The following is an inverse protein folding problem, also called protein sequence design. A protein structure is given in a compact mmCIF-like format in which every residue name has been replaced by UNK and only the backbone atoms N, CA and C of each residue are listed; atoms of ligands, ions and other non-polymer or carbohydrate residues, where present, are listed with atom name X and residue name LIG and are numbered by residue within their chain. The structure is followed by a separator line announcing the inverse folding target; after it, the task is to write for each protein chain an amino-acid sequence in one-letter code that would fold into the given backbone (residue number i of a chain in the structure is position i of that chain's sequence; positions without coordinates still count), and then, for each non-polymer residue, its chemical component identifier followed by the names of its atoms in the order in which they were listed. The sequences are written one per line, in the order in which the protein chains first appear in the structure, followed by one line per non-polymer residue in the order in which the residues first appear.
data_IF_013603931982
#
_entry.id   IF_013603931982
#
_cell.length_a   1.000
_cell.length_b   1.000
_cell.length_c   1.000
_cell.angle_alpha   90.00
_cell.angle_beta   90.00
_cell.angle_gamma   90.00
#
_symmetry.space_group_name_H-M   'P 1'
#
loop_
_entity.id
_entity.type
_entity.pdbx_description
1 polymer ?
#
# COMPACT_ATOMS: atom_id res chain seq x y z
N UNK A 1 -12.52 -32.43 21.02
CA UNK A 1 -12.54 -32.35 19.74
C UNK A 1 -11.58 -31.62 19.67
N UNK A 2 -10.89 -32.15 18.57
CA UNK A 2 -9.14 -31.71 18.47
C UNK A 2 -9.44 -30.22 17.96
N UNK A 3 -8.70 -29.03 18.04
CA UNK A 3 -8.53 -27.84 17.70
C UNK A 3 -8.72 -27.83 15.36
N UNK A 4 -9.60 -27.22 15.65
CA UNK A 4 -10.12 -27.36 13.81
C UNK A 4 -9.50 -26.03 13.34
N UNK A 5 -9.28 -25.60 14.27
CA UNK A 5 -8.91 -23.64 13.73
C UNK A 5 -7.65 -23.40 14.62
N UNK A 6 -6.13 -23.56 13.63
CA UNK A 6 -5.11 -22.90 14.27
C UNK A 6 -5.35 -21.60 13.78
N UNK A 7 -4.41 -20.61 14.50
CA UNK A 7 -3.70 -19.30 13.83
C UNK A 7 -2.17 -19.18 15.23
N UNK A 8 -1.10 -18.30 14.20
CA UNK A 8 -0.04 -17.69 14.65
C UNK A 8 -0.22 -16.30 14.85
N UNK A 9 -1.30 -15.56 14.78
CA UNK A 9 -1.51 -14.03 15.03
C UNK A 9 -1.94 -13.95 16.82
N UNK A 10 -2.77 -14.42 16.92
CA UNK A 10 -3.29 -14.03 18.45
C UNK A 10 -3.09 -15.59 19.65
N UNK A 11 -3.10 -15.25 20.80
CA UNK A 11 -3.16 -16.52 21.58
C UNK A 11 -3.97 -15.55 22.93
N UNK A 12 -5.50 -16.36 23.15
CA UNK A 12 -6.03 -15.88 23.98
C UNK A 12 -5.93 -17.73 24.99
N UNK A 13 -5.34 -17.10 26.26
CA UNK A 13 -5.19 -17.88 27.61
C UNK A 13 -5.87 -17.43 29.01
N UNK A 14 -6.62 -17.86 29.79
CA UNK A 14 -6.73 -17.59 31.30
C UNK A 14 -5.58 -16.44 31.79
N UNK A 15 -6.31 -15.34 31.55
CA UNK A 15 -5.55 -13.98 32.28
C UNK A 15 -4.76 -13.77 31.58
N UNK A 16 -4.25 -13.97 30.05
CA UNK A 16 -3.35 -13.99 29.13
C UNK A 16 -3.26 -13.91 27.78
N UNK A 17 -3.06 -12.50 26.89
CA UNK A 17 -3.47 -12.47 25.87
C UNK A 17 -1.89 -11.96 25.00
N UNK A 18 -1.57 -12.22 23.97
CA UNK A 18 -0.53 -12.87 23.13
C UNK A 18 -1.12 -12.16 21.70
N UNK A 19 0.03 -11.13 21.22
CA UNK A 19 -0.37 -10.67 19.94
C UNK A 19 1.20 -11.02 19.60
N UNK A 20 1.37 -12.19 18.93
CA UNK A 20 2.61 -12.51 17.74
C UNK A 20 3.50 -12.82 18.99
N UNK A 21 3.60 -13.77 19.66
CA UNK A 21 4.11 -13.80 21.06
C UNK A 21 4.69 -12.31 22.33
N UNK A 22 4.25 -11.19 22.05
CA UNK A 22 4.43 -10.25 23.18
C UNK A 22 2.58 -10.34 23.49
N UNK A 23 2.81 -9.61 24.92
CA UNK A 23 1.63 -9.80 26.02
C UNK A 23 1.09 -8.41 25.28
N UNK A 24 -0.23 -8.46 24.97
CA UNK A 24 -0.80 -7.46 25.11
C UNK A 24 -1.16 -6.09 25.91
N UNK A 25 -1.38 -6.95 27.02
CA UNK A 25 -1.18 -5.87 28.52
C UNK A 25 0.29 -5.07 28.64
N UNK A 26 1.53 -5.35 27.94
CA UNK A 26 2.60 -5.01 27.51
C UNK A 26 2.63 -3.64 26.64
N UNK A 27 1.92 -4.32 26.14
CA UNK A 27 2.21 -3.45 24.60
C UNK A 27 1.19 -2.00 24.36
N UNK A 28 -0.25 -2.35 25.34
CA UNK A 28 -1.00 -1.27 25.88
C UNK A 28 0.06 0.00 26.23
N UNK A 29 -0.08 1.18 25.73
CA UNK A 29 0.34 2.26 26.36
C UNK A 29 2.38 2.71 26.04
N UNK A 30 2.79 1.52 25.35
CA UNK A 30 4.18 1.31 25.29
C UNK A 30 4.70 1.41 24.00
N UNK A 31 3.24 1.32 22.51
CA UNK A 31 3.89 1.42 21.18
C UNK A 31 2.55 1.84 20.64
N UNK A 32 2.94 2.50 19.77
CA UNK A 32 1.79 3.71 18.78
C UNK A 32 1.32 2.27 17.69
N UNK A 33 -0.53 2.36 17.87
CA UNK A 33 -1.48 1.57 16.90
C UNK A 33 -0.53 1.13 16.05
N UNK A 34 -0.02 2.10 14.66
CA UNK A 34 0.80 1.78 14.17
C UNK A 34 1.82 0.78 14.12
N UNK A 35 2.38 1.13 15.23
CA UNK A 35 3.36 -0.42 15.42
C UNK A 35 3.38 -1.68 15.76
N UNK A 36 1.81 -1.55 16.51
CA UNK A 36 0.71 -2.96 16.86
C UNK A 36 0.57 -3.46 15.72
N UNK A 37 0.06 -2.82 14.44
CA UNK A 37 -0.81 -2.62 13.12
C UNK A 37 -0.33 -3.97 12.10
N UNK A 38 1.82 -3.04 12.31
CA UNK A 38 2.57 -3.63 11.80
C UNK A 38 2.99 -5.18 12.44
N UNK A 39 3.31 -5.36 14.02
CA UNK A 39 3.33 -6.55 14.94
C UNK A 39 2.10 -7.60 14.34
N UNK A 40 1.15 -7.08 14.20
CA UNK A 40 -0.28 -8.18 13.94
C UNK A 40 0.24 -9.21 12.28
N UNK A 41 0.41 -7.64 11.37
CA UNK A 41 0.07 -8.15 10.09
C UNK A 41 2.18 -9.15 9.83
N UNK A 42 3.10 -8.76 10.20
CA UNK A 42 4.46 -9.19 9.88
C UNK A 42 4.98 -9.94 10.97
N UNK A 43 4.44 -9.63 12.17
CA UNK A 43 5.01 -10.80 13.09
C UNK A 43 5.84 -10.62 13.89
N UNK A 44 6.72 -9.39 13.36
CA UNK A 44 8.05 -8.50 14.32
C UNK A 44 7.22 -7.38 14.89
N UNK A 45 7.86 -6.70 15.58
CA UNK A 45 8.18 -5.19 15.94
C UNK A 45 8.73 -4.41 15.07
N UNK A 46 8.29 -3.26 14.08
CA UNK A 46 9.24 -2.39 13.52
C UNK A 46 10.23 -1.52 14.01
N UNK A 47 10.97 -1.58 13.29
CA UNK A 47 12.30 -0.69 13.42
C UNK A 47 11.78 0.55 13.49
N UNK A 48 12.77 1.79 14.23
CA UNK A 48 11.82 2.98 14.27
C UNK A 48 11.70 3.66 13.02
N UNK A 49 12.44 3.65 11.65
CA UNK A 49 12.01 4.35 10.71
C UNK A 49 10.77 3.38 10.10
N UNK A 50 10.80 1.90 10.15
CA UNK A 50 9.97 1.26 9.39
C UNK A 50 8.07 1.51 10.24
N UNK A 51 8.60 2.09 11.77
CA UNK A 51 7.47 2.49 12.23
C UNK A 51 7.07 3.48 11.51
N UNK A 52 7.53 4.86 11.35
CA UNK A 52 7.65 6.20 10.80
C UNK A 52 6.96 6.14 9.22
N UNK A 53 7.68 5.32 8.33
CA UNK A 53 7.37 5.07 7.23
C UNK A 53 5.76 4.60 6.86
N UNK A 54 5.81 3.31 7.72
CA UNK A 54 4.38 2.35 7.80
C UNK A 54 3.30 3.31 8.60
N UNK A 55 3.37 4.53 9.66
CA UNK A 55 2.07 5.76 9.83
C UNK A 55 2.29 6.34 8.37
N UNK A 56 3.12 6.82 8.15
CA UNK A 56 2.57 8.37 7.06
C UNK A 56 2.02 7.39 5.75
N UNK A 57 2.04 5.95 5.83
CA UNK A 57 1.71 5.29 4.60
C UNK A 57 -0.42 5.08 4.75
N UNK A 58 -0.04 5.04 5.99
CA UNK A 58 -1.77 4.23 6.51
C UNK A 58 -2.19 5.86 6.49
N UNK A 59 -1.56 7.04 7.18
CA UNK A 59 -1.68 8.70 6.89
C UNK A 59 -2.45 8.75 5.16
N UNK A 60 -1.57 8.82 4.66
CA UNK A 60 -1.84 8.96 2.84
C UNK A 60 -2.93 8.43 2.66
N UNK A 61 -3.60 7.43 3.17
CA UNK A 61 -4.71 6.78 2.70
C UNK A 61 -5.92 6.42 3.64
N UNK A 62 -5.56 7.90 4.19
CA UNK A 62 -6.57 8.08 5.53
C UNK A 62 -8.08 8.56 4.96
N UNK A 63 -8.32 9.42 3.75
CA UNK A 63 -9.70 9.70 3.24
C UNK A 63 -9.20 9.59 2.04
N UNK A 64 -10.30 10.17 0.71
CA UNK A 64 -9.83 10.31 -0.78
C UNK A 64 -11.34 11.01 -0.94
N UNK A 65 -12.25 11.47 -0.07
CA UNK A 65 -13.27 12.35 -0.05
C UNK A 65 -14.62 11.52 -0.78
N UNK A 66 -15.53 12.53 -1.32
CA UNK A 66 -17.02 11.45 -0.86
C UNK A 66 -16.88 10.99 -2.61
N UNK A 67 -16.22 10.92 -3.54
CA UNK A 67 -16.55 10.47 -4.75
C UNK A 67 -15.64 9.01 -5.02
N UNK A 68 -14.80 8.91 -4.37
CA UNK A 68 -14.40 7.42 -4.63
C UNK A 68 -15.87 6.17 -4.43
N UNK A 69 -16.35 5.27 -4.96
CA UNK A 69 -16.97 4.39 -4.73
C UNK A 69 -17.46 3.60 -3.49
N UNK A 70 -16.37 3.53 -2.88
CA UNK A 70 -16.22 2.97 -1.35
C UNK A 70 -17.17 4.11 -0.35
N UNK A 71 -17.13 5.31 -0.87
CA UNK A 71 -17.71 6.09 0.07
C UNK A 71 -18.79 6.22 -0.12
N UNK A 72 -18.97 6.42 -1.57
CA UNK A 72 -20.32 7.01 -2.11
C UNK A 72 -21.46 5.40 -1.40
N UNK A 73 -20.68 4.54 -1.42
CA UNK A 73 -21.88 2.47 -1.43
C UNK A 73 -21.79 3.39 0.41
N UNK A 74 -20.62 3.59 1.36
CA UNK A 74 -21.14 3.82 2.13
C UNK A 74 -22.06 4.65 2.60
N UNK A 75 -22.19 5.73 2.44
CA UNK A 75 -22.82 7.16 2.06
C UNK A 75 -24.82 6.72 1.95
N UNK A 76 -24.61 5.88 0.88
CA UNK A 76 -25.89 5.16 0.20
C UNK A 76 -26.12 4.13 1.39
N UNK A 77 -26.06 3.59 1.87
CA UNK A 77 -25.91 2.41 2.90
C UNK A 77 -26.31 3.27 4.41
N UNK A 78 -25.77 4.10 4.62
CA UNK A 78 -26.32 5.33 5.64
C UNK A 78 -27.40 5.81 5.64
N UNK A 79 -27.78 6.28 4.56
CA UNK A 79 -28.44 7.24 4.18
C UNK A 79 -29.74 6.37 4.69
N UNK A 80 -29.81 4.90 4.08
CA UNK A 80 -31.10 3.55 4.39
C UNK A 80 -31.32 3.37 6.22
N UNK A 81 -30.70 4.14 6.30
CA UNK A 81 -31.18 3.63 8.56
C UNK A 81 -30.03 2.73 8.75
N UNK A 82 -29.25 2.13 8.07
CA UNK A 82 -28.44 0.48 8.57
C UNK A 82 -27.44 1.02 9.26
N UNK A 83 -26.60 0.47 10.46
CA UNK A 83 -25.97 0.51 11.25
C UNK A 83 -24.51 1.14 11.22
N UNK A 84 -23.89 1.82 11.41
CA UNK A 84 -22.59 2.42 10.80
C UNK A 84 -21.28 1.06 10.72
N UNK A 85 -21.62 -0.14 11.30
CA UNK A 85 -21.16 -1.28 10.89
C UNK A 85 -20.94 -1.87 9.77
N UNK A 86 -22.37 -2.01 9.25
CA UNK A 86 -23.09 -2.56 8.32
C UNK A 86 -22.42 -1.78 7.08
N UNK A 87 -23.06 -0.44 7.07
CA UNK A 87 -22.28 0.64 6.15
C UNK A 87 -20.79 0.72 5.93
N UNK A 88 -19.91 0.87 6.77
CA UNK A 88 -18.53 0.59 6.44
C UNK A 88 -18.36 -0.41 5.92
N UNK A 89 -19.27 -1.71 6.04
CA UNK A 89 -18.53 -3.17 5.57
C UNK A 89 -18.75 -3.23 3.86
N UNK A 90 -20.24 -2.41 3.90
CA UNK A 90 -20.42 -2.60 2.31
C UNK A 90 -19.50 -1.51 1.66
N UNK A 91 -18.96 -0.14 2.10
CA UNK A 91 -18.10 0.07 1.64
C UNK A 91 -16.49 -0.06 1.52
N UNK A 92 -15.63 -0.85 2.09
CA UNK A 92 -14.85 -1.88 2.14
C UNK A 92 -15.35 -2.56 1.32
N UNK A 93 -16.35 -3.79 0.83
CA UNK A 93 -16.82 -4.50 -0.11
C UNK A 93 -16.69 -3.99 -1.80
N UNK A 94 -16.77 -2.64 -1.29
CA UNK A 94 -16.33 -1.87 -3.19
C UNK A 94 -14.49 -2.13 -3.19
N UNK A 95 -14.09 -2.58 -2.55
CA UNK A 95 -12.57 -3.06 -2.64
C UNK A 95 -12.19 -3.66 -3.57
N UNK A 96 -11.62 -3.86 -4.83
CA UNK A 96 -11.30 -4.61 -5.63
C UNK A 96 -10.32 -4.38 -6.52
N UNK A 97 -10.28 -5.27 -7.41
CA UNK A 97 -8.62 -4.71 -8.56
C UNK A 97 -9.04 -3.59 -9.05
N UNK A 98 -9.54 -3.22 -9.29
CA UNK A 98 -10.57 -1.12 -10.08
C UNK A 98 -10.77 -0.39 -9.21
N UNK A 99 -10.90 -0.78 -7.84
CA UNK A 99 -10.76 0.09 -6.68
C UNK A 99 -9.75 -0.09 -5.35
N UNK A 100 -9.18 0.30 -4.77
CA UNK A 100 -7.94 -0.40 -4.42
C UNK A 100 -6.90 -1.43 -4.18
N UNK A 101 -7.07 -2.08 -5.56
CA UNK A 101 -6.31 -3.27 -5.94
C UNK A 101 -5.01 -2.45 -6.79
N UNK A 102 -4.89 -1.08 -6.72
CA UNK A 102 -4.02 -1.29 -7.76
C UNK A 102 -2.44 -1.09 -7.22
N UNK A 103 -2.15 -0.86 -5.98
CA UNK A 103 -1.20 -1.83 -5.10
C UNK A 103 -0.46 -2.62 -5.30
N UNK A 104 -1.11 -3.50 -4.64
CA UNK A 104 -1.31 -4.97 -5.19
C UNK A 104 -0.61 -5.44 -6.34
N UNK A 105 -1.26 -4.64 -7.49
CA UNK A 105 -0.57 -4.79 -9.21
C UNK A 105 0.55 -4.04 -9.51
N UNK A 106 1.03 -3.00 -8.70
CA UNK A 106 1.90 -2.18 -8.60
C UNK A 106 2.87 -2.71 -7.80
N UNK A 107 2.77 -3.88 -6.53
CA UNK A 107 3.97 -4.38 -6.23
C UNK A 107 4.45 -5.81 -6.87
N UNK A 108 3.60 -6.21 -7.46
CA UNK A 108 3.65 -7.70 -8.31
C UNK A 108 4.33 -7.27 -9.84
N UNK A 109 4.45 -5.71 -10.22
CA UNK A 109 5.49 -5.56 -11.18
C UNK A 109 7.15 -5.04 -10.71
N UNK A 110 6.77 -4.33 -9.75
CA UNK A 110 7.96 -3.89 -9.07
C UNK A 110 8.98 -5.04 -8.55
N UNK A 111 8.18 -5.91 -8.34
CA UNK A 111 8.87 -6.88 -7.46
C UNK A 111 9.96 -7.73 -9.17
N UNK A 112 9.61 -7.43 -10.32
CA UNK A 112 10.27 -7.69 -11.46
C UNK A 112 11.60 -6.98 -11.56
N UNK A 113 11.91 -6.20 -10.34
CA UNK A 113 12.99 -5.24 -10.58
C UNK A 113 14.39 -6.07 -10.72
N UNK A 114 15.35 -5.84 -11.69
CA UNK A 114 16.40 -6.50 -11.64
C UNK A 114 17.59 -6.41 -10.68
N UNK A 115 18.14 -7.74 -10.51
CA UNK A 115 18.98 -7.51 -9.31
C UNK A 115 20.31 -6.62 -9.75
N UNK A 116 20.94 -6.42 -10.84
CA UNK A 116 22.39 -5.34 -11.01
C UNK A 116 21.14 -4.11 -11.53
N UNK A 117 21.69 -3.15 -10.73
CA UNK A 117 21.05 -1.73 -10.62
C UNK A 117 21.41 -0.85 -12.04
N UNK A 118 22.75 -1.70 -12.95
CA UNK A 118 22.85 -1.14 -13.62
C UNK A 118 22.22 -1.26 -14.88
N UNK A 119 20.66 -1.93 -14.76
CA UNK A 119 19.91 -2.42 -15.67
C UNK A 119 18.48 -1.62 -15.80
N UNK A 120 18.69 -1.30 -14.40
CA UNK A 120 17.15 -0.97 -13.96
C UNK A 120 16.20 -0.15 -15.06
N UNK A 121 17.28 1.02 -15.64
CA UNK A 121 16.44 1.76 -17.02
C UNK A 121 16.50 0.29 -18.08
N UNK A 122 16.58 0.04 -18.84
CA UNK A 122 16.38 -1.04 -20.25
C UNK A 122 15.91 -1.96 -19.53
N UNK A 123 15.64 -2.38 -18.30
CA UNK A 123 14.71 -3.52 -17.34
C UNK A 123 13.06 -2.55 -17.80
N UNK A 124 12.99 -0.97 -17.52
CA UNK A 124 12.05 -0.69 -17.42
C UNK A 124 11.26 -0.04 -18.60
N UNK A 125 12.19 0.16 -19.57
CA UNK A 125 12.16 0.05 -21.02
C UNK A 125 11.43 -0.93 -21.89
N UNK A 126 11.55 -2.52 -21.24
CA UNK A 126 11.46 -3.71 -21.79
C UNK A 126 10.08 -3.99 -20.78
N UNK A 127 9.90 -3.74 -20.31
CA UNK A 127 8.82 -4.09 -18.78
C UNK A 127 7.59 -3.33 -19.92
N UNK A 128 7.72 -2.01 -19.97
CA UNK A 128 7.20 -1.17 -20.68
C UNK A 128 6.21 -0.79 -22.08
N UNK A 129 7.59 -1.55 -22.56
CA UNK A 129 7.35 -2.22 -24.32
C UNK A 129 6.20 -3.30 -23.89
N UNK A 130 6.77 -4.15 -23.35
CA UNK A 130 5.88 -5.81 -23.62
C UNK A 130 4.94 -4.98 -23.24
N UNK A 131 4.13 -4.44 -22.02
CA UNK A 131 3.08 -4.08 -21.39
C UNK A 131 2.01 -3.74 -22.43
N UNK A 132 2.34 -2.65 -23.56
CA UNK A 132 2.14 -1.78 -24.71
C UNK A 132 1.75 -3.08 -25.52
N UNK A 133 2.67 -4.24 -26.21
CA UNK A 133 2.40 -4.98 -26.90
C UNK A 133 1.67 -5.85 -26.72
N UNK A 134 1.05 -6.10 -25.13
CA UNK A 134 0.24 -6.96 -24.69
C UNK A 134 -0.81 -6.15 -24.38
N UNK A 135 -1.26 -5.20 -24.59
CA UNK A 135 -2.19 -3.86 -23.97
C UNK A 135 -2.33 -4.11 -22.79
N UNK A 136 -1.46 -4.22 -22.13
CA UNK A 136 -1.41 -4.10 -20.55
C UNK A 136 -1.37 -3.30 -20.03
N UNK A 137 -2.54 -2.77 -18.88
CA UNK A 137 -1.95 -1.34 -18.26
C UNK A 137 -0.97 -1.69 -16.92
N UNK A 138 -0.09 -0.91 -16.84
CA UNK A 138 0.98 -0.40 -15.55
C UNK A 138 -0.10 0.17 -14.27
N UNK A 139 0.18 -0.54 -13.79
CA UNK A 139 -1.22 0.03 -12.33
C UNK A 139 0.21 1.11 -11.46
N UNK A 140 -0.08 2.18 -10.94
CA UNK A 140 0.58 2.71 -9.92
C UNK A 140 1.14 3.78 -10.48
N UNK A 141 0.69 4.45 -12.20
CA UNK A 141 1.14 5.37 -12.87
C UNK A 141 0.18 6.27 -13.29
N UNK A 142 0.07 7.25 -13.74
CA UNK A 142 -0.88 8.80 -14.05
C UNK A 142 -1.82 9.16 -13.03
N UNK A 143 -2.18 10.00 -12.91
CA UNK A 143 -3.18 10.64 -12.45
C UNK A 143 -4.00 11.76 -13.30
N UNK A 144 -5.84 11.51 -12.84
CA UNK A 144 -6.46 12.32 -13.48
C UNK A 144 -6.34 14.03 -13.21
N UNK A 145 -5.51 13.91 -12.01
CA UNK A 145 -5.81 15.96 -12.38
C UNK A 145 -4.29 16.25 -11.70
N UNK A 146 -3.70 15.53 -11.50
CA UNK A 146 -1.48 15.75 -11.10
C UNK A 146 -0.97 15.20 -11.88
N UNK A 147 -0.45 16.42 -12.37
CA UNK A 147 1.46 16.35 -12.39
C UNK A 147 2.11 15.96 -11.90
N UNK A 148 1.71 16.22 -10.66
CA UNK A 148 2.69 15.52 -9.42
C UNK A 148 2.08 15.33 -8.17
N UNK A 149 2.07 14.14 -8.17
CA UNK A 149 0.83 13.98 -6.57
C UNK A 149 1.65 14.76 -5.53
N UNK A 150 1.68 15.21 -4.53
CA UNK A 150 1.91 15.59 -3.36
C UNK A 150 2.07 14.13 -1.87
N UNK A 151 0.87 13.71 -2.44
CA UNK A 151 1.40 12.43 -0.85
C UNK A 151 2.60 11.96 -1.68
N UNK A 152 2.65 11.17 -3.16
CA UNK A 152 3.99 10.39 -3.69
C UNK A 152 5.47 11.51 -3.48
N UNK A 153 5.24 13.01 -3.27
CA UNK A 153 6.75 13.63 -3.50
C UNK A 153 6.93 12.98 -1.84
N UNK A 154 5.90 13.48 -0.69
CA UNK A 154 5.99 13.20 0.49
C UNK A 154 6.71 11.92 1.16
N UNK A 155 5.85 11.39 0.34
CA UNK A 155 6.10 9.70 0.87
C UNK A 155 7.64 9.35 0.49
N UNK A 156 8.30 9.55 -0.46
CA UNK A 156 9.38 9.32 -1.45
C UNK A 156 10.64 10.24 -0.89
N UNK A 157 10.33 11.35 -0.33
CA UNK A 157 11.14 12.56 0.35
C UNK A 157 11.43 11.76 2.07
N UNK A 158 10.41 11.36 2.64
CA UNK A 158 10.84 10.54 4.10
C UNK A 158 11.79 9.28 4.02
N UNK A 159 11.42 8.81 2.51
CA UNK A 159 11.94 7.29 2.43
C UNK A 159 13.29 7.94 2.30
N UNK A 160 13.87 8.86 1.28
CA UNK A 160 15.17 8.78 1.51
C UNK A 160 15.56 9.33 2.71
N UNK A 161 14.80 10.10 3.54
CA UNK A 161 15.13 10.43 4.92
C UNK A 161 15.45 9.31 5.84
N UNK A 162 14.72 8.28 5.95
CA UNK A 162 14.85 7.31 6.39
C UNK A 162 15.77 5.97 6.22
N UNK A 163 16.28 6.27 5.01
CA UNK A 163 17.05 5.24 4.28
C UNK A 163 16.28 3.98 3.81
N UNK A 164 15.04 4.03 3.56
CA UNK A 164 14.17 3.10 2.78
C UNK A 164 13.85 3.49 1.08
N UNK A 165 14.74 4.31 0.41
CA UNK A 165 14.51 4.38 -0.73
C UNK A 165 15.26 2.97 -1.73
N UNK A 166 14.98 2.15 -1.74
CA UNK A 166 15.95 1.24 -2.18
C UNK A 166 15.60 0.87 -3.88
N UNK A 167 15.49 -0.03 -4.12
CA UNK A 167 15.91 -0.13 -5.69
C UNK A 167 14.40 -1.27 -6.07
N UNK A 168 13.16 -1.04 -5.50
CA UNK A 168 11.89 -0.71 -5.80
C UNK A 168 11.65 0.13 -6.46
N UNK A 169 11.57 1.56 -5.28
CA UNK A 169 11.51 2.83 -5.74
C UNK A 169 12.23 3.33 -6.49
N UNK A 170 13.51 3.02 -7.02
CA UNK A 170 14.38 3.63 -8.32
C UNK A 170 13.51 2.47 -9.23
N UNK A 171 13.20 1.90 -9.53
CA UNK A 171 12.70 0.95 -10.25
C UNK A 171 11.18 1.29 -10.93
N UNK A 172 10.49 1.81 -9.84
CA UNK A 172 9.17 2.52 -9.77
C UNK A 172 9.64 3.58 -10.65
N UNK A 173 10.39 4.47 -10.64
CA UNK A 173 10.79 5.94 -11.11
C UNK A 173 11.12 5.64 -12.51
N UNK A 174 12.19 4.97 -12.74
CA UNK A 174 12.82 4.17 -14.09
C UNK A 174 11.27 3.67 -14.73
N UNK A 175 10.22 3.20 -14.31
CA UNK A 175 9.29 2.94 -15.16
C UNK A 175 8.42 4.00 -15.60
N UNK A 176 8.30 4.72 -14.31
CA UNK A 176 7.13 6.19 -14.77
C UNK A 176 8.22 6.95 -16.13
N UNK A 177 9.20 7.22 -15.59
CA UNK A 177 10.12 7.74 -17.20
C UNK A 177 10.05 7.18 -18.00
N UNK A 178 10.27 5.76 -18.26
CA UNK A 178 10.19 5.31 -19.78
C UNK A 178 8.65 5.26 -20.14
N UNK A 179 7.20 4.90 -18.97
CA UNK A 179 6.51 4.98 -19.63
C UNK A 179 5.70 6.33 -20.06
N UNK A 180 6.15 7.51 -19.81
CA UNK A 180 6.23 8.70 -19.55
C UNK A 180 6.67 8.99 -21.43
N UNK A 181 7.97 8.46 -21.86
CA UNK A 181 9.01 8.26 -23.35
C UNK A 181 7.75 7.36 -24.33
N UNK A 182 7.43 6.60 -23.59
CA UNK A 182 6.24 5.84 -24.78
C UNK A 182 5.21 5.90 -24.76
N UNK A 183 4.53 7.03 -24.12
CA UNK A 183 3.11 7.46 -24.37
C UNK A 183 3.42 8.69 -24.72
N UNK A 184 4.28 9.41 -24.69
CA UNK A 184 4.71 11.11 -25.21
C UNK A 184 4.19 12.31 -24.47
N UNK A 185 3.23 11.79 -23.29
CA UNK A 185 3.26 12.92 -22.13
C UNK A 185 3.40 12.42 -21.02
N UNK A 186 3.58 13.00 -20.14
CA UNK A 186 3.99 12.52 -18.36
C UNK A 186 2.99 11.38 -18.00
N UNK A 187 3.29 10.51 -17.16
CA UNK A 187 2.91 9.46 -16.77
C UNK A 187 3.34 9.12 -14.63
N UNK A 188 3.23 10.37 -14.09
CA UNK A 188 4.20 10.20 -12.77
C UNK A 188 3.40 8.78 -11.99
N UNK A 189 4.56 8.43 -10.99
CA UNK A 189 4.15 7.23 -10.09
C UNK A 189 3.21 8.07 -9.44
N UNK A 190 2.10 7.51 -8.84
CA UNK A 190 0.84 8.41 -7.90
C UNK A 190 1.23 7.31 -6.93
N UNK A 191 0.29 7.81 -5.41
CA UNK A 191 0.30 7.54 -4.51
C UNK A 191 0.24 5.98 -3.95
N UNK A 192 -0.51 5.03 -5.29
CA UNK A 192 -0.38 3.56 -5.11
C UNK A 192 0.54 2.84 -5.53
N UNK A 193 1.56 3.63 -6.45
CA UNK A 193 2.58 2.97 -6.91
C UNK A 193 3.83 3.84 -5.73
N UNK A 194 3.57 5.25 -5.18
CA UNK A 194 4.45 5.24 -4.19
C UNK A 194 4.69 4.17 -3.34
N UNK A 195 3.30 3.99 -2.27
CA UNK A 195 2.93 2.90 -1.44
C UNK A 195 3.60 1.18 -1.59
N UNK A 196 3.19 1.14 -3.27
CA UNK A 196 4.01 -0.32 -3.73
C UNK A 196 5.01 -0.53 -3.52
N UNK A 197 6.10 0.30 -4.00
CA UNK A 197 7.39 0.88 -3.50
C UNK A 197 8.37 0.58 -2.70
N UNK A 198 7.42 0.91 -1.42
CA UNK A 198 8.00 1.50 0.05
C UNK A 198 7.94 0.22 0.81
#
# INVERSE_FOLDING_TARGET
MGERWGTKITKVEPNRLMLRGYSLDELIGAVPFASAAFLALLGRMPAEGEARLFDAILVSSVDHGVTPPSTQVARTMTSTGVPLVQAAAGGVATISSYHGGAIENAMSLFYRVPDDAGELVEAARREVKAARDEKRVLFGFGHRYHNKDPRTQRLLALARELGFHGRYCAYALALADALSEAVGHKMPLNVDGAIAAL
#
